data_IF_053008488360
#
_entry.id   IF_053008488360
#
_cell.length_a   1.000
_cell.length_b   1.000
_cell.length_c   1.000
_cell.angle_alpha   90.00
_cell.angle_beta   90.00
_cell.angle_gamma   90.00
#
_symmetry.space_group_name_H-M   'P 1'
#
loop_
_entity.id
_entity.type
_entity.pdbx_description
1 polymer ?
#
# COMPACT_ATOMS: atom_id res chain seq x y z
N UNK A 1 -28.40 -35.92 -7.87
CA UNK A 1 -27.19 -34.78 -8.23
C UNK A 1 -26.56 -34.75 -7.38
N UNK A 2 -25.32 -34.83 -7.52
CA UNK A 2 -24.24 -34.09 -6.54
C UNK A 2 -23.67 -32.60 -6.71
N UNK A 3 -24.05 -32.04 -6.19
CA UNK A 3 -23.61 -30.30 -5.97
C UNK A 3 -22.13 -30.21 -6.01
N UNK A 4 -21.57 -30.54 -7.44
CA UNK A 4 -20.13 -30.24 -7.53
C UNK A 4 -20.24 -28.69 -7.24
N UNK A 5 -19.03 -28.45 -5.52
CA UNK A 5 -18.97 -27.77 -4.91
C UNK A 5 -17.42 -27.04 -6.21
N UNK A 6 -18.12 -25.84 -7.22
CA UNK A 6 -17.12 -25.12 -7.41
C UNK A 6 -16.32 -24.14 -6.66
N UNK A 7 -15.11 -25.07 -6.51
CA UNK A 7 -13.80 -24.61 -5.24
C UNK A 7 -13.84 -22.77 -5.72
N UNK A 8 -14.44 -22.21 -5.07
CA UNK A 8 -14.52 -20.71 -5.14
C UNK A 8 -12.90 -20.02 -5.18
N UNK A 9 -12.58 -19.35 -6.33
CA UNK A 9 -11.40 -18.44 -5.62
C UNK A 9 -11.52 -17.48 -5.18
N UNK A 10 -11.03 -17.85 -3.59
CA UNK A 10 -11.30 -17.01 -2.84
C UNK A 10 -12.25 -15.91 -2.39
N UNK A 11 -13.20 -16.32 -1.48
CA UNK A 11 -13.94 -15.88 -0.90
C UNK A 11 -13.73 -14.55 -0.43
N UNK A 12 -12.75 -14.13 -0.44
CA UNK A 12 -12.74 -13.07 -0.06
C UNK A 12 -12.49 -11.54 -1.31
N UNK A 13 -11.63 -12.26 -2.46
CA UNK A 13 -12.78 -11.91 -3.47
C UNK A 13 -13.79 -11.26 -4.22
N UNK A 14 -14.85 -12.67 -3.59
CA UNK A 14 -15.97 -12.42 -4.34
C UNK A 14 -16.60 -11.15 -3.21
N UNK A 15 -16.09 -11.54 -1.62
CA UNK A 15 -16.67 -10.50 -0.91
C UNK A 15 -16.47 -8.98 -1.00
N UNK A 16 -15.14 -8.48 -1.46
CA UNK A 16 -14.59 -7.48 -1.54
C UNK A 16 -15.54 -6.82 -3.07
N UNK A 17 -15.75 -7.83 -4.09
CA UNK A 17 -15.68 -7.37 -5.29
C UNK A 17 -17.28 -6.77 -5.12
N UNK A 18 -18.32 -7.66 -4.11
CA UNK A 18 -19.52 -7.57 -3.59
C UNK A 18 -20.07 -6.34 -3.44
N UNK A 19 -19.12 -5.73 -1.93
CA UNK A 19 -18.93 -4.82 -1.80
C UNK A 19 -18.47 -3.36 -2.54
N UNK A 20 -17.61 -3.62 -3.10
CA UNK A 20 -17.13 -2.48 -4.42
C UNK A 20 -18.47 -2.03 -5.36
N UNK A 21 -19.23 -2.91 -5.90
CA UNK A 21 -19.86 -2.62 -6.83
C UNK A 21 -21.18 -2.34 -6.28
N UNK A 22 -21.74 -2.96 -5.08
CA UNK A 22 -22.78 -1.81 -4.21
C UNK A 22 -22.75 -0.65 -3.56
N UNK A 23 -21.14 -0.43 -3.31
CA UNK A 23 -20.91 0.97 -3.56
C UNK A 23 -21.21 1.87 -4.53
N UNK A 24 -20.02 1.49 -6.24
CA UNK A 24 -20.49 2.76 -7.22
C UNK A 24 -21.84 2.76 -7.67
N UNK A 25 -22.94 0.76 -7.17
CA UNK A 25 -24.19 0.95 -8.08
C UNK A 25 -24.87 2.05 -6.97
N UNK A 26 -24.40 2.73 -5.82
CA UNK A 26 -25.32 3.45 -5.16
C UNK A 26 -24.37 5.46 -5.37
N UNK A 27 -23.13 4.67 -5.92
CA UNK A 27 -22.85 6.37 -5.85
C UNK A 27 -23.46 6.51 -7.84
N UNK A 28 -23.48 5.99 -8.55
CA UNK A 28 -24.04 6.14 -10.11
C UNK A 28 -25.60 6.23 -9.82
N UNK A 29 -26.31 5.90 -8.46
CA UNK A 29 -28.10 6.13 -8.65
C UNK A 29 -27.87 7.17 -8.18
N UNK A 30 -27.42 7.58 -7.00
CA UNK A 30 -27.23 9.20 -6.39
C UNK A 30 -26.78 10.41 -7.66
N UNK A 31 -25.85 10.04 -8.37
CA UNK A 31 -25.50 11.03 -9.30
C UNK A 31 -26.39 11.14 -10.70
N UNK A 32 -27.04 10.27 -11.23
CA UNK A 32 -27.87 9.97 -12.16
C UNK A 32 -29.36 9.80 -11.72
N UNK A 33 -30.15 10.27 -10.62
CA UNK A 33 -30.70 10.51 -9.96
C UNK A 33 -31.80 11.65 -10.27
N UNK A 34 -31.15 12.26 -11.35
CA UNK A 34 -31.29 13.97 -11.53
C UNK A 34 -31.82 13.71 -13.29
N UNK A 35 -31.87 12.52 -13.97
CA UNK A 35 -31.97 12.32 -15.37
C UNK A 35 -32.78 11.44 -15.04
N UNK A 36 -32.78 10.46 -14.61
CA UNK A 36 -34.13 8.99 -14.97
C UNK A 36 -35.15 8.94 -14.14
N UNK A 37 -36.68 8.60 -14.50
CA UNK A 37 -37.74 8.43 -13.96
C UNK A 37 -37.23 7.14 -12.78
N UNK A 38 -37.96 6.96 -11.65
CA UNK A 38 -37.40 6.24 -10.80
C UNK A 38 -37.77 5.15 -10.79
N UNK A 39 -38.77 4.48 -11.91
CA UNK A 39 -39.26 3.09 -12.40
C UNK A 39 -38.01 2.20 -13.23
N UNK A 40 -36.69 2.67 -13.32
CA UNK A 40 -35.95 2.19 -14.09
C UNK A 40 -35.06 1.76 -13.43
N UNK A 41 -34.84 2.29 -12.11
CA UNK A 41 -33.74 1.59 -11.13
C UNK A 41 -33.47 0.36 -10.94
N UNK A 42 -34.57 -0.48 -10.89
CA UNK A 42 -33.92 -1.44 -10.34
C UNK A 42 -33.81 -2.33 -11.68
N UNK A 43 -34.06 -1.84 -13.06
CA UNK A 43 -32.98 -2.45 -13.82
C UNK A 43 -32.36 -1.70 -14.63
N UNK A 44 -30.83 -1.95 -13.86
CA UNK A 44 -29.79 -1.19 -14.48
C UNK A 44 -29.62 -2.30 -16.05
N UNK A 45 -29.38 -1.18 -16.91
CA UNK A 45 -29.04 -2.17 -18.58
C UNK A 45 -27.67 -3.04 -18.06
N UNK A 46 -27.53 -4.14 -19.04
CA UNK A 46 -26.48 -5.22 -18.79
C UNK A 46 -24.86 -4.20 -18.96
N UNK A 47 -25.49 -3.50 -19.78
CA UNK A 47 -23.89 -2.95 -20.20
C UNK A 47 -23.39 -1.72 -19.07
N UNK A 48 -24.41 -0.70 -18.61
CA UNK A 48 -24.07 -0.18 -17.41
C UNK A 48 -23.54 -1.42 -16.08
N UNK A 49 -24.23 -2.16 -15.67
CA UNK A 49 -23.77 -3.18 -14.79
C UNK A 49 -22.18 -3.21 -15.54
N UNK A 50 -21.99 -3.98 -16.80
CA UNK A 50 -20.45 -4.01 -16.98
C UNK A 50 -19.56 -3.19 -16.69
N UNK A 51 -19.85 -2.46 -17.27
CA UNK A 51 -19.08 -0.74 -17.17
C UNK A 51 -18.97 -0.73 -15.32
N UNK A 52 -19.65 -0.52 -14.30
CA UNK A 52 -19.15 -0.24 -13.36
C UNK A 52 -18.33 -1.73 -12.58
N UNK A 53 -18.84 -2.64 -13.08
CA UNK A 53 -18.29 -4.22 -12.91
C UNK A 53 -16.93 -3.89 -13.49
N UNK A 54 -16.24 -3.72 -14.39
CA UNK A 54 -15.09 -3.58 -15.28
C UNK A 54 -14.15 -2.81 -14.89
N UNK A 55 -14.81 -1.23 -14.40
CA UNK A 55 -14.39 0.04 -13.44
C UNK A 55 -13.94 -0.67 -12.00
N UNK A 56 -14.64 -1.20 -11.45
CA UNK A 56 -14.06 -1.73 -10.07
C UNK A 56 -12.88 -3.05 -10.06
N UNK A 57 -13.32 -3.76 -10.41
CA UNK A 57 -12.15 -4.78 -11.29
C UNK A 57 -10.87 -4.20 -11.59
N UNK A 58 -10.68 -3.50 -12.82
CA UNK A 58 -9.73 -2.53 -12.69
C UNK A 58 -8.92 -1.78 -11.88
N UNK A 59 -9.73 -1.10 -10.63
CA UNK A 59 -8.98 -0.37 -9.94
C UNK A 59 -8.69 -1.34 -8.37
N UNK A 60 -9.80 -2.51 -8.11
CA UNK A 60 -9.37 -2.85 -7.04
C UNK A 60 -8.62 -4.22 -7.23
N UNK A 61 -8.99 -4.55 -8.44
CA UNK A 61 -7.56 -5.73 -8.94
C UNK A 61 -6.36 -5.88 -9.38
N UNK A 62 -6.25 -4.44 -10.26
CA UNK A 62 -5.18 -4.17 -10.66
C UNK A 62 -3.92 -2.88 -10.56
N UNK A 63 -5.15 -1.86 -10.06
CA UNK A 63 -4.69 -0.59 -9.54
C UNK A 63 -3.88 -0.78 -7.89
N UNK A 64 -4.63 -1.08 -7.31
CA UNK A 64 -4.10 -1.45 -5.93
C UNK A 64 -3.48 -2.00 -5.76
N UNK A 65 -2.71 -3.45 -5.85
CA UNK A 65 -1.75 -4.02 -5.72
C UNK A 65 -0.45 -3.48 -6.72
N UNK A 66 -1.01 -3.01 -7.19
CA UNK A 66 0.67 -1.83 -8.49
C UNK A 66 0.57 -0.71 -7.47
N UNK A 67 0.18 -0.45 -7.23
CA UNK A 67 0.09 0.94 -6.03
C UNK A 67 0.86 0.25 -4.95
N UNK A 68 0.46 -0.74 -4.17
CA UNK A 68 1.46 -0.84 -3.23
C UNK A 68 2.64 -1.60 -3.55
N UNK A 69 3.02 -2.05 -4.73
CA UNK A 69 4.50 -2.63 -4.96
C UNK A 69 5.29 -1.39 -5.29
N UNK A 70 4.14 -0.05 -6.11
CA UNK A 70 5.47 0.84 -6.56
C UNK A 70 5.17 1.80 -5.14
N UNK A 71 4.78 1.66 -3.92
CA UNK A 71 5.10 2.55 -2.58
C UNK A 71 5.95 1.93 -1.90
N UNK A 72 6.00 0.53 -1.87
CA UNK A 72 6.71 -0.45 -1.22
C UNK A 72 8.23 -0.37 -1.62
N UNK A 73 8.48 0.05 -3.21
CA UNK A 73 9.40 -0.17 -3.75
C UNK A 73 9.78 1.30 -3.05
N UNK A 74 9.36 2.24 -3.16
CA UNK A 74 9.55 3.95 -3.33
C UNK A 74 10.16 3.78 -1.66
N UNK A 75 8.90 3.22 -0.76
CA UNK A 75 9.68 3.39 0.24
C UNK A 75 11.30 3.50 0.92
N UNK A 76 11.35 1.95 0.44
CA UNK A 76 12.56 1.03 0.49
C UNK A 76 14.08 2.23 -0.14
N UNK A 77 13.43 2.65 -1.30
CA UNK A 77 14.05 3.62 -1.78
C UNK A 77 14.41 4.61 -0.90
N UNK A 78 13.54 5.14 -0.36
CA UNK A 78 14.10 6.34 0.90
C UNK A 78 14.35 5.63 1.81
N UNK A 79 14.29 4.42 2.42
CA UNK A 79 15.00 3.98 3.65
C UNK A 79 16.44 3.80 3.79
N UNK A 80 16.92 3.76 2.08
CA UNK A 80 18.13 2.97 1.36
C UNK A 80 19.41 4.39 2.40
N UNK A 81 19.33 5.47 2.23
CA UNK A 81 20.13 6.38 2.69
C UNK A 81 19.99 6.86 4.28
N UNK A 82 18.53 6.21 4.50
CA UNK A 82 18.38 6.65 6.41
C UNK A 82 19.11 5.76 7.01
N UNK A 83 19.13 4.46 6.35
CA UNK A 83 19.94 2.88 6.93
C UNK A 83 21.50 3.52 7.40
N UNK A 84 22.07 3.95 5.87
CA UNK A 84 23.61 4.66 6.06
C UNK A 84 23.83 5.83 6.93
N UNK A 85 22.91 6.63 7.05
CA UNK A 85 23.12 7.36 7.94
C UNK A 85 23.09 7.05 9.40
N UNK A 86 22.46 6.25 9.62
CA UNK A 86 22.46 5.52 11.32
C UNK A 86 23.34 4.57 11.43
N UNK A 87 23.86 3.30 10.05
CA UNK A 87 25.29 3.03 10.38
C UNK A 87 26.42 3.65 10.70
N UNK A 88 26.53 4.96 10.25
CA UNK A 88 27.87 5.92 10.40
C UNK A 88 27.52 6.54 11.75
N UNK A 89 26.09 6.97 11.95
CA UNK A 89 25.80 7.31 13.28
C UNK A 89 26.44 6.67 14.07
N UNK A 90 25.72 5.31 13.99
CA UNK A 90 26.26 3.87 15.05
C UNK A 90 27.45 4.03 15.17
N UNK A 91 28.64 3.76 14.26
CA UNK A 91 29.91 3.69 13.89
C UNK A 91 30.84 4.61 14.18
N UNK A 92 30.06 5.77 14.86
CA UNK A 92 30.94 7.05 15.57
C UNK A 92 30.51 7.02 16.47
N UNK A 93 28.98 6.59 17.44
CA UNK A 93 28.58 6.53 18.91
C UNK A 93 29.66 5.50 19.40
N UNK A 94 29.59 4.47 18.88
CA UNK A 94 30.22 3.32 19.32
C UNK A 94 31.99 3.01 19.04
N UNK A 95 32.50 4.01 18.60
CA UNK A 95 34.10 4.42 18.26
C UNK A 95 34.24 5.21 19.75
N UNK A 96 33.52 6.06 19.89
CA UNK A 96 33.36 7.24 21.11
C UNK A 96 33.08 6.63 22.14
N UNK A 97 32.21 5.77 22.72
CA UNK A 97 31.66 4.95 23.56
C UNK A 97 32.98 4.09 23.82
N UNK A 98 33.64 3.23 23.15
CA UNK A 98 34.56 2.75 23.06
C UNK A 98 36.06 3.36 23.60
N UNK A 99 36.58 4.59 22.98
CA UNK A 99 37.29 5.22 23.30
C UNK A 99 36.97 6.12 25.08
N UNK A 100 36.33 6.39 25.51
CA UNK A 100 35.90 6.62 26.58
C UNK A 100 35.90 5.57 27.65
N UNK A 101 35.43 4.19 27.52
CA UNK A 101 35.83 3.23 28.10
C UNK A 101 37.10 2.76 27.82
N UNK A 102 37.63 2.68 27.41
CA UNK A 102 39.39 2.28 27.36
C UNK A 102 39.87 3.45 27.71
N UNK A 103 39.09 4.63 27.87
CA UNK A 103 40.11 5.76 28.92
C UNK A 103 41.31 6.58 27.40
N UNK A 104 41.43 6.35 26.41
CA UNK A 104 41.80 6.47 24.70
C UNK A 104 42.24 8.19 24.68
N UNK A 105 41.11 8.53 25.36
CA UNK A 105 40.89 10.15 25.58
C UNK A 105 41.77 10.79 26.34
N UNK A 106 42.21 10.29 27.25
CA UNK A 106 43.19 11.07 28.16
C UNK A 106 44.52 11.18 28.37
N UNK A 107 45.08 10.27 27.16
CA UNK A 107 46.25 10.38 26.27
C UNK A 107 46.57 11.31 25.31
N UNK A 108 46.36 12.79 26.32
CA UNK A 108 46.55 14.03 25.51
C UNK A 108 47.88 13.78 24.74
N UNK A 109 48.30 13.65 23.49
CA UNK A 109 48.95 13.35 22.66
C UNK A 109 50.64 14.78 22.91
N UNK A 110 51.27 14.56 23.79
CA UNK A 110 52.45 15.52 23.40
C UNK A 110 52.67 16.15 22.12
N UNK A 111 52.54 17.32 22.04
CA UNK A 111 52.96 18.44 21.28
C UNK A 111 54.77 17.93 20.41
N UNK A 112 54.78 16.80 19.55
CA UNK A 112 56.02 17.07 19.10
C UNK A 112 56.53 18.45 19.08
N UNK A 113 57.78 18.64 20.27
CA UNK A 113 58.58 19.99 20.11
C UNK A 113 59.74 19.24 19.22
N UNK A 114 60.25 20.24 18.40
CA UNK A 114 60.80 20.58 17.34
C UNK A 114 62.36 20.55 17.97
#
# INVERSE_FOLDING_TARGET
MGKEVLNIPDLRVEQTFKRAVAKETKEYIIKNKATFPRSTITELTRVEKAVICSKVILRDILVMPFLQSVAWTGFLIVLKPWLRTTVTFGRKMGSSAMDLITGRNLVKSKPKSI
#
